data_IF_941388343026
#
_entry.id   IF_941388343026
#
_cell.length_a   1.000
_cell.length_b   1.000
_cell.length_c   1.000
_cell.angle_alpha   90.00
_cell.angle_beta   90.00
_cell.angle_gamma   90.00
#
_symmetry.space_group_name_H-M   'P 1'
#
loop_
_entity.id
_entity.type
_entity.pdbx_description
1 polymer ?
#
# COMPACT_ATOMS: atom_id res chain seq x y z
N UNK A 1 -35.24 1.83 0.78
CA UNK A 1 -35.77 0.82 1.46
C UNK A 1 -34.77 0.34 2.84
N UNK A 2 -35.11 0.15 4.27
CA UNK A 2 -34.23 0.16 4.82
C UNK A 2 -34.75 -1.36 5.44
N UNK A 3 -34.02 -2.16 5.84
CA UNK A 3 -34.01 -3.39 6.20
C UNK A 3 -35.08 -3.57 7.00
N UNK A 4 -35.90 -4.65 6.93
CA UNK A 4 -36.99 -4.91 8.52
C UNK A 4 -36.15 -5.66 9.20
N UNK A 5 -35.63 -5.23 10.29
CA UNK A 5 -35.13 -6.49 10.98
C UNK A 5 -36.28 -7.71 11.55
N UNK A 6 -35.75 -8.76 11.74
CA UNK A 6 -36.52 -10.43 12.04
C UNK A 6 -35.96 -9.96 13.16
N UNK A 7 -36.62 -9.83 14.48
CA UNK A 7 -35.96 -9.37 16.18
C UNK A 7 -35.48 -8.42 16.20
N UNK A 8 -36.02 -8.25 18.04
CA UNK A 8 -35.64 -6.76 18.84
C UNK A 8 -34.33 -7.56 19.29
N UNK A 9 -32.74 -6.47 18.78
CA UNK A 9 -32.09 -6.29 20.12
C UNK A 9 -32.22 -5.45 20.67
N UNK A 10 -32.80 -5.41 22.01
CA UNK A 10 -32.62 -4.29 22.69
C UNK A 10 -31.09 -3.56 23.26
N UNK A 11 -31.22 -2.63 22.74
CA UNK A 11 -29.93 -1.99 23.05
C UNK A 11 -29.67 -1.50 24.64
N UNK A 12 -29.55 -2.63 25.65
CA UNK A 12 -28.86 -2.44 26.67
C UNK A 12 -27.50 -2.03 27.50
N UNK A 13 -27.58 -0.97 27.08
CA UNK A 13 -26.12 -0.18 27.26
C UNK A 13 -26.28 1.15 27.14
N UNK A 14 -26.14 1.75 27.82
CA UNK A 14 -25.23 3.41 27.63
C UNK A 14 -23.82 3.13 27.61
N UNK A 15 -23.66 3.16 26.57
CA UNK A 15 -22.12 3.02 25.76
C UNK A 15 -20.99 4.53 26.48
N UNK A 16 -21.02 4.27 27.75
CA UNK A 16 -20.10 5.71 27.80
C UNK A 16 -18.85 5.70 26.78
N UNK A 17 -19.02 5.63 25.48
CA UNK A 17 -17.98 6.57 24.92
C UNK A 17 -17.12 7.96 25.10
N UNK A 18 -16.09 8.36 25.86
CA UNK A 18 -16.28 9.71 26.34
C UNK A 18 -16.49 10.38 25.50
N UNK A 19 -16.68 11.90 25.81
CA UNK A 19 -17.43 12.96 24.99
C UNK A 19 -16.16 13.39 24.72
N UNK A 20 -15.79 12.78 23.30
CA UNK A 20 -14.92 14.00 23.15
C UNK A 20 -15.78 15.36 22.20
N UNK A 21 -15.24 15.86 22.86
CA UNK A 21 -15.82 17.43 22.21
C UNK A 21 -15.64 17.53 20.74
N UNK A 22 -16.53 17.16 19.65
CA UNK A 22 -15.89 16.40 18.58
C UNK A 22 -16.59 17.10 17.65
N UNK A 23 -18.17 17.70 17.57
CA UNK A 23 -18.49 18.24 16.51
C UNK A 23 -17.83 19.12 15.16
N UNK A 24 -16.64 19.43 15.48
CA UNK A 24 -15.53 19.94 14.52
C UNK A 24 -14.98 18.83 13.57
N UNK A 25 -14.73 17.52 13.91
CA UNK A 25 -13.49 16.66 13.79
C UNK A 25 -14.02 16.03 12.37
N UNK A 26 -15.47 15.72 12.30
CA UNK A 26 -15.88 14.83 10.91
C UNK A 26 -16.64 16.09 10.13
N UNK A 27 -16.93 17.80 10.55
CA UNK A 27 -17.07 18.28 9.31
C UNK A 27 -17.26 18.28 8.03
N UNK A 28 -15.74 17.59 7.39
CA UNK A 28 -15.33 17.88 6.13
C UNK A 28 -15.74 16.46 5.67
N UNK A 29 -16.70 15.60 6.32
CA UNK A 29 -17.69 14.53 6.02
C UNK A 29 -19.16 14.67 5.95
N UNK A 30 -19.53 16.05 6.01
CA UNK A 30 -20.78 16.49 5.60
C UNK A 30 -20.84 17.13 3.97
N UNK A 31 -21.98 16.21 3.88
CA UNK A 31 -21.84 16.07 2.20
C UNK A 31 -22.85 17.13 1.41
N UNK A 32 -23.63 17.52 2.75
CA UNK A 32 -24.65 18.20 2.49
C UNK A 32 -23.87 19.97 2.03
N UNK A 33 -22.43 20.02 2.62
CA UNK A 33 -21.91 20.98 2.38
C UNK A 33 -20.79 21.25 0.84
N UNK A 34 -21.30 22.14 0.17
CA UNK A 34 -20.33 22.53 -0.88
C UNK A 34 -19.31 22.52 -0.97
N UNK A 35 -18.55 22.73 0.28
CA UNK A 35 -17.01 23.34 0.21
C UNK A 35 -16.36 21.70 0.83
N UNK A 36 -17.04 20.59 0.91
CA UNK A 36 -16.25 19.52 1.30
C UNK A 36 -16.74 18.21 0.05
N UNK A 37 -17.28 18.71 -0.93
CA UNK A 37 -18.17 17.42 -2.22
C UNK A 37 -16.54 16.78 -2.09
N UNK A 38 -15.30 17.50 -2.89
CA UNK A 38 -13.99 16.62 -2.88
C UNK A 38 -13.81 15.96 -1.87
N UNK A 39 -14.20 15.46 -0.35
CA UNK A 39 -13.79 14.57 0.63
C UNK A 39 -14.89 13.72 0.54
N UNK A 40 -16.16 14.06 0.44
CA UNK A 40 -17.03 12.98 0.27
C UNK A 40 -17.13 12.47 -1.22
N UNK A 41 -16.29 12.77 -2.17
CA UNK A 41 -16.13 12.43 -4.03
C UNK A 41 -15.10 11.01 -3.56
N UNK A 42 -14.32 11.83 -2.36
CA UNK A 42 -12.68 10.76 -2.39
C UNK A 42 -13.33 9.88 -1.78
N UNK A 43 -14.21 9.73 -0.35
CA UNK A 43 -14.45 8.72 0.57
C UNK A 43 -15.43 7.85 -0.51
N UNK A 44 -15.97 8.24 -1.23
CA UNK A 44 -16.83 7.36 -2.00
C UNK A 44 -15.97 6.67 -3.30
N UNK A 45 -14.90 6.64 -3.30
CA UNK A 45 -14.26 6.36 -4.30
C UNK A 45 -13.60 5.25 -3.47
N UNK A 46 -13.13 5.11 -2.01
CA UNK A 46 -12.18 4.23 -1.57
C UNK A 46 -13.77 3.69 -1.05
N UNK A 47 -14.49 3.73 -0.54
CA UNK A 47 -15.79 2.86 0.27
C UNK A 47 -16.43 2.23 -0.85
N UNK A 48 -16.40 2.84 -1.73
CA UNK A 48 -17.45 2.17 -3.09
C UNK A 48 -17.30 0.19 -3.21
N UNK A 49 -17.81 -0.32 -2.89
CA UNK A 49 -17.71 -2.44 -3.27
C UNK A 49 -17.12 -2.62 -2.11
N UNK A 50 -17.07 -1.59 -1.06
CA UNK A 50 -16.60 -2.70 0.38
C UNK A 50 -17.56 -3.30 1.15
N UNK A 51 -17.35 -4.37 1.40
CA UNK A 51 -18.22 -5.29 1.97
C UNK A 51 -18.74 -4.91 3.53
N UNK A 52 -19.73 -4.48 4.15
CA UNK A 52 -19.70 -4.03 5.65
C UNK A 52 -21.06 -4.97 6.15
N UNK A 53 -20.50 -5.06 7.57
CA UNK A 53 -21.25 -6.20 8.63
C UNK A 53 -21.84 -5.10 9.72
N UNK A 54 -23.48 -5.21 9.58
CA UNK A 54 -24.08 -3.88 9.97
C UNK A 54 -24.22 -4.58 11.60
N UNK A 55 -24.05 -3.47 12.54
CA UNK A 55 -23.43 -3.92 13.86
C UNK A 55 -25.73 -3.64 14.76
N UNK A 56 -26.26 -3.61 13.87
CA UNK A 56 -27.84 -3.48 14.36
C UNK A 56 -28.58 -4.77 14.05
N UNK A 57 -28.30 -5.58 13.01
CA UNK A 57 -28.66 -6.84 13.12
C UNK A 57 -28.73 -8.07 13.82
N UNK A 58 -29.56 -8.96 14.29
CA UNK A 58 -29.33 -9.80 15.69
C UNK A 58 -28.54 -11.15 14.25
N UNK A 59 -28.50 -11.13 12.94
CA UNK A 59 -27.71 -12.26 12.31
C UNK A 59 -26.53 -11.17 11.41
N UNK A 60 -25.79 -11.85 11.60
CA UNK A 60 -24.31 -10.94 10.54
C UNK A 60 -24.64 -11.13 9.34
N UNK A 61 -25.68 -9.91 8.78
CA UNK A 61 -25.71 -10.12 6.88
C UNK A 61 -24.68 -8.87 6.42
N UNK A 62 -23.60 -9.42 5.48
CA UNK A 62 -22.69 -8.50 4.87
C UNK A 62 -23.42 -7.96 3.50
N UNK A 63 -23.38 -6.58 3.75
CA UNK A 63 -23.75 -5.66 2.56
C UNK A 63 -22.87 -5.34 1.23
N UNK A 64 -22.90 -4.88 0.44
CA UNK A 64 -22.08 -3.91 -0.52
C UNK A 64 -22.37 -2.98 -0.52
N UNK A 65 -21.36 -1.86 -0.21
CA UNK A 65 -21.42 -0.16 -0.06
C UNK A 65 -21.76 0.39 -2.06
N UNK A 66 -22.87 0.49 -2.40
CA UNK A 66 -22.69 1.13 -3.37
C UNK A 66 -22.76 2.53 -3.87
N UNK A 67 -23.04 3.43 -2.63
CA UNK A 67 -23.08 5.01 -2.67
C UNK A 67 -23.45 5.82 -1.07
N UNK A 68 -22.73 6.71 -1.40
CA UNK A 68 -23.21 7.67 0.20
C UNK A 68 -24.23 8.46 -0.20
N UNK A 69 -25.69 8.13 0.46
CA UNK A 69 -26.98 8.93 0.82
C UNK A 69 -26.51 10.36 1.60
N UNK A 70 -27.58 10.95 1.89
CA UNK A 70 -27.29 12.32 2.35
C UNK A 70 -27.29 11.49 4.06
N UNK A 71 -27.29 13.09 4.90
CA UNK A 71 -26.43 12.67 6.42
C UNK A 71 -27.60 11.88 6.88
N UNK A 72 -27.64 11.66 8.05
CA UNK A 72 -28.63 10.71 8.26
C UNK A 72 -29.74 11.44 9.16
N UNK A 73 -29.77 12.93 9.43
CA UNK A 73 -30.76 13.62 9.85
C UNK A 73 -31.50 13.62 8.52
N UNK A 74 -31.27 13.98 7.78
CA UNK A 74 -31.61 14.66 6.20
C UNK A 74 -32.28 13.42 5.59
N UNK A 75 -31.62 12.54 5.30
CA UNK A 75 -31.54 11.22 4.23
C UNK A 75 -33.46 10.87 5.20
N UNK A 76 -34.21 10.65 4.29
CA UNK A 76 -35.56 9.94 4.64
C UNK A 76 -35.96 8.82 3.73
N UNK A 77 -36.40 8.09 4.37
CA UNK A 77 -37.37 6.89 3.90
C UNK A 77 -38.42 6.50 4.12
N UNK A 78 -39.50 5.44 3.59
CA UNK A 78 -40.71 5.27 3.69
C UNK A 78 -40.40 4.22 4.82
N UNK A 79 -41.04 4.57 6.02
CA UNK A 79 -41.30 3.50 6.57
C UNK A 79 -42.71 2.74 6.62
N UNK A 80 -42.69 1.47 5.85
CA UNK A 80 -43.65 0.46 5.73
C UNK A 80 -44.47 0.09 6.99
N UNK A 81 -43.94 -0.11 7.88
CA UNK A 81 -44.73 -0.53 9.32
C UNK A 81 -45.55 0.57 9.93
N UNK A 82 -45.23 1.60 10.05
CA UNK A 82 -46.00 2.96 10.47
C UNK A 82 -46.29 4.10 9.22
N UNK A 83 -46.66 3.63 7.78
CA UNK A 83 -46.94 3.85 6.32
C UNK A 83 -46.46 5.78 6.63
N UNK A 84 -45.47 6.16 7.02
CA UNK A 84 -44.87 7.15 6.76
C UNK A 84 -43.26 7.34 6.40
N UNK A 85 -43.18 8.50 5.92
CA UNK A 85 -41.48 9.15 5.55
C UNK A 85 -41.12 9.55 7.16
N UNK A 86 -39.66 8.94 7.46
CA UNK A 86 -39.46 9.42 8.39
C UNK A 86 -37.73 9.26 8.00
N UNK A 87 -36.92 10.30 8.79
CA UNK A 87 -35.66 10.77 8.90
C UNK A 87 -34.60 9.08 8.82
N UNK A 88 -33.53 8.85 8.54
CA UNK A 88 -32.39 7.42 9.45
C UNK A 88 -32.49 7.94 11.10
N UNK A 89 -32.01 9.10 10.94
CA UNK A 89 -31.47 9.43 12.25
C UNK A 89 -33.23 9.18 13.53
N UNK A 90 -34.21 9.55 13.20
CA UNK A 90 -35.48 9.51 13.95
C UNK A 90 -35.77 8.03 13.88
N UNK A 91 -35.82 7.40 12.61
CA UNK A 91 -36.47 6.05 12.67
C UNK A 91 -35.22 4.69 13.75
N UNK A 92 -33.65 5.21 13.82
CA UNK A 92 -32.95 4.38 14.63
C UNK A 92 -33.25 5.22 16.32
N UNK A 93 -33.62 6.75 16.41
CA UNK A 93 -34.21 6.91 17.16
C UNK A 93 -35.88 6.05 18.38
N UNK A 94 -36.27 6.27 17.32
CA UNK A 94 -37.85 5.76 17.80
C UNK A 94 -38.19 4.54 17.82
N UNK A 95 -37.15 3.44 16.68
CA UNK A 95 -37.16 1.68 16.71
C UNK A 95 -36.41 1.29 17.36
N UNK A 96 -34.85 1.65 17.26
CA UNK A 96 -33.88 0.88 18.29
C UNK A 96 -33.53 1.79 19.44
N UNK A 97 -34.38 2.68 19.86
CA UNK A 97 -33.62 3.71 21.26
C UNK A 97 -32.52 4.04 21.05
N UNK A 98 -31.55 4.71 19.93
CA UNK A 98 -30.60 4.98 19.43
C UNK A 98 -30.22 6.34 18.99
N UNK A 99 -29.60 6.18 20.30
CA UNK A 99 -29.47 8.22 19.68
C UNK A 99 -27.83 8.56 19.33
N UNK A 100 -28.15 8.89 18.08
CA UNK A 100 -27.31 9.07 16.78
C UNK A 100 -25.56 9.68 17.71
N UNK A 101 -24.80 9.94 17.57
CA UNK A 101 -23.59 10.60 17.96
C UNK A 101 -22.98 11.57 17.09
N UNK A 102 -23.25 10.92 15.62
CA UNK A 102 -22.68 12.16 14.42
C UNK A 102 -24.16 12.20 13.26
N UNK A 103 -25.38 12.25 13.07
CA UNK A 103 -26.43 12.52 12.88
C UNK A 103 -25.89 13.36 11.23
N UNK A 104 -24.67 14.05 11.14
CA UNK A 104 -24.51 14.47 10.41
C UNK A 104 -23.87 13.62 8.82
N UNK A 105 -23.36 12.62 9.55
CA UNK A 105 -22.87 11.94 9.05
C UNK A 105 -23.17 11.44 7.99
N UNK A 106 -23.05 11.15 6.45
CA UNK A 106 -23.65 10.48 5.32
C UNK A 106 -24.31 8.51 5.78
N UNK A 107 -24.85 8.35 5.45
CA UNK A 107 -25.86 7.16 4.94
C UNK A 107 -25.08 6.44 4.14
N UNK A 108 -24.43 5.55 4.43
CA UNK A 108 -24.49 4.34 3.33
C UNK A 108 -25.31 3.67 2.51
N UNK A 109 -25.38 3.90 1.14
CA UNK A 109 -26.23 3.21 0.38
C UNK A 109 -25.94 1.98 0.03
N UNK A 110 -26.73 0.72 0.12
CA UNK A 110 -26.85 -0.93 0.16
C UNK A 110 -27.21 -1.41 -1.12
N UNK A 111 -26.65 -2.20 -2.06
CA UNK A 111 -26.87 -2.38 -3.30
C UNK A 111 -28.69 -2.64 -3.30
N UNK A 112 -29.27 -3.22 -2.74
CA UNK A 112 -30.61 -3.68 -1.98
C UNK A 112 -31.78 -2.15 -2.05
N UNK A 113 -30.90 -0.92 -2.06
CA UNK A 113 -31.50 0.48 -1.91
C UNK A 113 -31.87 0.59 -0.15
N UNK A 114 -30.95 0.04 0.77
CA UNK A 114 -31.02 0.14 2.22
C UNK A 114 -30.49 1.53 2.88
N UNK A 115 -30.56 2.08 3.46
CA UNK A 115 -29.56 3.06 4.14
C UNK A 115 -29.23 2.25 5.37
N UNK A 116 -27.45 2.52 5.84
CA UNK A 116 -27.53 1.83 6.46
C UNK A 116 -26.25 2.97 7.50
N UNK A 117 -26.29 3.58 8.72
CA UNK A 117 -25.33 4.01 9.33
C UNK A 117 -23.75 3.89 9.29
N UNK A 118 -23.15 5.15 9.38
CA UNK A 118 -21.59 4.60 8.98
C UNK A 118 -20.97 4.43 10.54
N UNK A 119 -21.88 4.45 11.51
CA UNK A 119 -21.77 4.05 13.03
C UNK A 119 -21.66 3.15 13.30
N UNK A 120 -23.03 2.08 12.20
CA UNK A 120 -23.12 1.14 12.98
C UNK A 120 -22.62 -0.07 11.92
N UNK A 121 -21.71 0.08 11.29
CA UNK A 121 -20.74 -0.45 10.27
C UNK A 121 -19.68 -1.15 10.66
N UNK A 122 -18.99 -2.24 10.13
CA UNK A 122 -17.89 -2.80 10.28
C UNK A 122 -17.29 -3.02 9.10
N UNK A 123 -16.25 -2.37 8.46
CA UNK A 123 -15.48 -2.95 7.32
C UNK A 123 -15.10 -4.55 7.54
N UNK A 124 -15.52 -5.29 6.31
CA UNK A 124 -15.10 -7.16 6.16
C UNK A 124 -13.49 -6.81 5.78
N UNK A 125 -12.86 -7.31 6.06
CA UNK A 125 -11.70 -7.64 5.72
C UNK A 125 -11.67 -7.60 4.09
N UNK A 126 -10.80 -6.84 3.97
CA UNK A 126 -10.82 -6.22 2.13
C UNK A 126 -9.27 -6.70 1.82
N UNK A 127 -9.44 -7.17 0.78
CA UNK A 127 -8.21 -7.48 -0.53
C UNK A 127 -7.57 -6.28 -1.14
N UNK A 128 -6.51 -5.77 -0.39
CA UNK A 128 -5.81 -4.19 -1.06
C UNK A 128 -5.37 -5.07 -2.26
N UNK A 129 -5.55 -4.16 -3.46
CA UNK A 129 -5.20 -4.94 -4.55
C UNK A 129 -3.77 -4.20 -4.74
N UNK A 130 -3.69 -2.68 -4.35
CA UNK A 130 -3.02 -2.08 -4.48
C UNK A 130 -2.66 -0.53 -2.99
N UNK A 131 -1.17 -0.89 -2.80
CA UNK A 131 -1.03 -0.35 -1.51
C UNK A 131 -0.10 0.87 -2.12
N UNK A 132 -0.22 1.90 -1.12
CA UNK A 132 0.46 3.05 -1.37
C UNK A 132 2.42 2.72 -1.55
N UNK A 133 2.94 3.70 -1.60
CA UNK A 133 4.50 3.44 -1.17
C UNK A 133 4.73 3.42 0.40
N UNK A 134 4.14 4.80 0.96
CA UNK A 134 4.65 3.98 2.40
C UNK A 134 3.63 3.26 3.24
N UNK A 135 2.53 2.55 2.99
CA UNK A 135 1.95 1.36 3.47
C UNK A 135 3.08 0.06 2.87
N UNK A 136 3.76 0.20 1.40
CA UNK A 136 4.87 -1.03 0.85
C UNK A 136 6.07 -0.36 2.01
N UNK A 137 6.25 0.70 2.34
CA UNK A 137 7.45 1.03 3.44
C UNK A 137 7.58 0.11 4.71
N UNK A 138 6.20 0.28 4.80
CA UNK A 138 5.48 -0.39 6.27
C UNK A 138 5.37 -1.57 6.04
N UNK A 139 4.92 -2.14 5.08
CA UNK A 139 5.01 -3.50 5.38
C UNK A 139 6.26 -4.38 5.22
N UNK A 140 7.32 -3.68 4.53
CA UNK A 140 8.29 -4.29 4.04
C UNK A 140 9.47 -4.11 5.30
N UNK A 141 9.21 -3.05 6.42
CA UNK A 141 9.91 -2.67 7.42
C UNK A 141 9.43 -4.07 8.55
N UNK A 142 7.54 -4.07 8.19
CA UNK A 142 7.16 -5.36 9.34
C UNK A 142 7.44 -6.63 8.88
N UNK A 143 7.93 -6.68 7.59
CA UNK A 143 7.78 -8.17 7.05
C UNK A 143 9.62 -8.30 7.18
N UNK A 144 10.58 -7.59 7.55
CA UNK A 144 12.02 -7.48 7.23
C UNK A 144 12.59 -7.98 8.42
N UNK A 145 12.07 -9.09 8.96
CA UNK A 145 12.88 -9.78 10.67
C UNK A 145 13.94 -10.77 10.10
N UNK A 146 14.69 -10.69 10.91
CA UNK A 146 15.63 -11.79 10.80
C UNK A 146 15.94 -13.16 11.10
N UNK A 147 16.21 -14.14 10.42
CA UNK A 147 16.09 -15.69 10.22
C UNK A 147 15.88 -15.89 11.68
N UNK A 148 16.58 -15.37 13.02
CA UNK A 148 16.04 -16.00 14.60
C UNK A 148 14.58 -15.43 14.81
N UNK A 149 14.06 -14.61 14.39
CA UNK A 149 12.81 -14.02 14.44
C UNK A 149 12.11 -14.56 14.09
N UNK A 150 12.13 -15.23 12.71
CA UNK A 150 11.39 -15.57 12.04
C UNK A 150 11.08 -17.23 12.58
N UNK A 151 12.16 -18.08 12.93
CA UNK A 151 12.54 -19.28 13.86
C UNK A 151 11.18 -19.42 15.01
N UNK A 152 11.69 -18.19 15.64
CA UNK A 152 10.64 -17.82 16.68
C UNK A 152 9.55 -17.86 16.62
N UNK A 153 9.16 -17.08 15.20
CA UNK A 153 8.00 -16.95 15.29
C UNK A 153 6.79 -17.89 14.44
N UNK A 154 7.79 -18.98 13.91
CA UNK A 154 7.48 -20.25 13.31
C UNK A 154 6.76 -21.09 14.73
N UNK A 155 7.91 -21.32 15.44
CA UNK A 155 7.68 -21.78 16.46
C UNK A 155 6.38 -21.43 17.47
N UNK A 156 6.17 -19.86 17.69
CA UNK A 156 5.33 -19.46 18.92
C UNK A 156 4.07 -19.89 18.04
N UNK A 157 3.75 -20.49 16.77
CA UNK A 157 2.56 -20.52 16.16
C UNK A 157 2.19 -21.85 16.35
N UNK A 158 3.16 -23.07 16.41
CA UNK A 158 3.05 -24.22 16.75
C UNK A 158 3.03 -24.25 18.37
N UNK A 159 3.13 -23.54 19.00
CA UNK A 159 3.27 -23.47 20.78
C UNK A 159 1.67 -22.83 21.33
N UNK A 160 0.86 -22.01 20.66
CA UNK A 160 0.05 -21.24 20.81
C UNK A 160 -1.12 -21.79 21.10
N UNK A 161 -1.80 -21.93 22.33
CA UNK A 161 -3.15 -22.69 22.50
C UNK A 161 -4.30 -22.12 21.93
N UNK A 162 -4.12 -20.75 21.65
CA UNK A 162 -5.21 -20.42 20.87
C UNK A 162 -5.64 -20.55 19.16
N UNK A 163 -4.33 -22.00 18.83
CA UNK A 163 -4.39 -22.02 17.49
C UNK A 163 -4.48 -23.58 17.81
N UNK A 164 -5.43 -23.95 16.41
CA UNK A 164 -6.15 -25.36 16.00
C UNK A 164 -4.45 -26.08 16.35
N UNK A 165 -4.44 -27.31 17.25
CA UNK A 165 -3.37 -28.14 17.43
C UNK A 165 -3.81 -29.51 16.34
N UNK A 166 -2.69 -28.94 15.34
CA UNK A 166 -2.58 -30.80 14.26
C UNK A 166 -2.96 -32.35 14.99
N UNK A 167 -2.54 -32.00 16.06
CA UNK A 167 -3.33 -33.17 16.71
C UNK A 167 -4.66 -33.27 17.44
N UNK A 168 -5.57 -32.24 18.03
CA UNK A 168 -7.07 -31.68 17.75
C UNK A 168 -7.61 -32.03 16.54
N UNK A 169 -7.02 -31.72 15.35
CA UNK A 169 -8.00 -31.42 14.19
C UNK A 169 -8.34 -32.98 13.91
N UNK A 170 -9.90 -33.05 13.93
CA UNK A 170 -10.55 -34.45 13.48
C UNK A 170 -10.09 -34.93 11.84
N UNK A 171 -9.54 -33.86 10.89
CA UNK A 171 -9.56 -34.42 9.97
C UNK A 171 -7.88 -34.63 9.88
N UNK A 172 -7.21 -34.52 10.27
CA UNK A 172 -5.88 -34.74 10.66
C UNK A 172 -5.88 -36.38 10.99
N UNK A 173 -6.47 -36.30 11.86
CA UNK A 173 -7.15 -37.44 12.70
C UNK A 173 -7.57 -38.47 12.30
N UNK A 174 -8.39 -38.50 11.06
CA UNK A 174 -9.04 -39.02 10.51
C UNK A 174 -7.90 -40.10 9.18
N UNK A 175 -7.15 -39.08 8.55
CA UNK A 175 -5.93 -39.56 7.74
C UNK A 175 -4.59 -39.85 8.53
N UNK A 176 -4.58 -40.15 10.04
CA UNK A 176 -3.47 -40.79 10.53
C UNK A 176 -2.12 -39.83 10.90
N UNK A 177 -2.30 -38.82 10.65
CA UNK A 177 -1.51 -37.47 10.55
C UNK A 177 -1.13 -37.32 11.90
N UNK A 178 0.55 -37.15 11.72
CA UNK A 178 1.26 -36.51 13.01
C UNK A 178 2.32 -35.68 12.71
N UNK A 179 2.15 -34.60 13.21
CA UNK A 179 3.37 -33.46 13.04
C UNK A 179 3.73 -32.77 13.46
N UNK A 180 5.20 -33.57 13.47
CA UNK A 180 6.18 -32.70 14.59
C UNK A 180 6.05 -31.36 14.75
N UNK A 181 6.58 -30.60 15.69
CA UNK A 181 6.32 -29.66 16.44
C UNK A 181 7.45 -28.57 15.99
N UNK A 182 8.84 -29.71 16.08
CA UNK A 182 10.19 -28.74 15.79
C UNK A 182 10.08 -29.04 14.49
N UNK A 183 11.30 -28.05 14.37
CA UNK A 183 11.91 -27.33 12.76
C UNK A 183 12.59 -28.96 12.23
N UNK A 184 12.70 -29.18 10.99
CA UNK A 184 13.54 -30.19 10.48
C UNK A 184 14.74 -29.95 10.32
N UNK A 185 15.67 -30.40 10.95
CA UNK A 185 17.75 -30.34 11.40
C UNK A 185 18.43 -30.83 10.22
N UNK A 186 18.72 -30.47 9.36
CA UNK A 186 19.53 -30.82 7.93
C UNK A 186 21.26 -30.77 7.85
N UNK A 187 21.93 -31.60 7.56
CA UNK A 187 23.21 -31.69 7.99
C UNK A 187 23.39 -30.60 6.21
N UNK A 188 24.17 -29.74 6.48
CA UNK A 188 24.23 -28.74 5.18
C UNK A 188 26.04 -28.57 5.12
N UNK A 189 26.24 -27.93 3.91
CA UNK A 189 28.18 -27.73 3.82
C UNK A 189 27.57 -26.46 3.26
N UNK A 190 28.86 -25.52 4.41
CA UNK A 190 29.22 -23.99 3.31
C UNK A 190 30.26 -24.57 2.07
N UNK A 191 30.37 -24.16 1.01
CA UNK A 191 31.27 -24.26 -0.07
C UNK A 191 32.39 -23.28 -0.14
N UNK A 192 33.48 -23.30 -0.48
CA UNK A 192 34.54 -22.31 -0.31
C UNK A 192 34.03 -21.54 -1.05
N UNK A 193 34.17 -19.93 -0.80
CA UNK A 193 34.20 -18.83 -1.96
C UNK A 193 35.37 -19.17 -3.18
N UNK A 194 34.80 -19.06 -4.16
CA UNK A 194 36.12 -18.63 -5.30
C UNK A 194 36.72 -17.85 -5.34
N UNK A 195 38.32 -17.95 -6.53
CA UNK A 195 38.85 -17.14 -6.25
C UNK A 195 38.44 -16.26 -7.64
N UNK A 196 38.50 -14.33 -7.11
CA UNK A 196 38.29 -13.77 -7.85
C UNK A 196 39.09 -13.43 -8.55
N UNK A 197 39.78 -13.64 -9.72
CA UNK A 197 40.65 -12.91 -10.61
C UNK A 197 39.89 -11.33 -11.18
N UNK A 198 41.10 -10.59 -10.68
CA UNK A 198 40.91 -9.24 -11.61
C UNK A 198 42.00 -8.91 -12.18
N UNK A 199 43.30 -8.78 -11.83
CA UNK A 199 44.35 -8.89 -12.66
C UNK A 199 45.42 -9.89 -12.58
N UNK A 200 46.54 -9.79 -13.27
CA UNK A 200 47.60 -10.97 -13.09
C UNK A 200 48.49 -10.73 -11.84
N UNK A 201 48.22 -9.49 -11.29
CA UNK A 201 48.96 -8.82 -10.06
C UNK A 201 47.83 -8.96 -8.59
N UNK A 202 46.58 -8.73 -9.06
CA UNK A 202 45.14 -8.78 -8.18
C UNK A 202 44.22 -9.98 -8.22
N UNK A 203 44.32 -10.74 -7.09
CA UNK A 203 42.89 -11.79 -6.98
C UNK A 203 42.56 -11.39 -5.94
N UNK A 204 41.62 -11.56 -5.43
CA UNK A 204 40.74 -12.14 -4.52
C UNK A 204 40.39 -13.24 -3.86
N UNK A 205 40.98 -13.90 -2.37
CA UNK A 205 41.03 -14.98 -1.62
C UNK A 205 40.32 -15.35 -0.95
N UNK A 206 39.83 -16.90 -0.69
CA UNK A 206 38.83 -16.48 0.81
C UNK A 206 39.67 -15.98 2.21
N UNK A 207 41.08 -15.84 2.35
CA UNK A 207 41.51 -15.33 3.55
C UNK A 207 41.33 -14.22 3.60
N UNK A 208 41.56 -13.29 2.54
CA UNK A 208 41.50 -12.03 2.04
C UNK A 208 40.39 -11.19 2.38
N UNK A 209 38.97 -12.06 2.69
CA UNK A 209 37.52 -11.56 2.88
C UNK A 209 37.16 -11.34 4.30
N UNK A 210 36.51 -11.00 4.78
CA UNK A 210 35.81 -11.21 5.89
C UNK A 210 34.76 -11.90 6.44
N UNK A 211 34.07 -11.92 5.19
CA UNK A 211 32.66 -12.14 5.09
C UNK A 211 32.31 -12.42 3.68
N UNK A 212 32.00 -14.05 3.84
CA UNK A 212 31.96 -14.86 2.55
C UNK A 212 31.10 -14.44 1.60
N UNK A 213 31.39 -14.02 0.70
CA UNK A 213 30.24 -13.74 -0.63
C UNK A 213 30.59 -11.98 -0.55
N UNK A 214 31.29 -11.31 0.45
CA UNK A 214 31.20 -9.79 -0.03
C UNK A 214 32.72 -9.88 -0.04
N UNK A 215 33.05 -8.95 -1.04
CA UNK A 215 34.33 -8.12 -1.01
C UNK A 215 34.44 -6.95 -1.67
N UNK A 216 35.51 -6.34 -1.11
CA UNK A 216 35.41 -4.83 -1.81
C UNK A 216 36.28 -4.62 -2.77
N UNK A 217 35.83 -4.02 -3.55
CA UNK A 217 36.95 -3.40 -4.76
C UNK A 217 38.03 -2.71 -4.44
N UNK A 218 39.35 -3.62 -3.94
CA UNK A 218 40.55 -2.23 -3.96
C UNK A 218 40.82 -1.68 -5.58
N UNK A 219 41.19 -0.70 -5.54
CA UNK A 219 41.59 0.24 -6.94
C UNK A 219 42.43 -0.35 -7.76
N UNK A 220 41.35 -1.27 -8.48
CA UNK A 220 42.07 -2.18 -9.60
C UNK A 220 41.60 -2.23 -10.87
N UNK A 221 42.15 -2.68 -11.63
CA UNK A 221 41.78 -2.58 -13.03
C UNK A 221 40.69 -3.71 -13.40
N UNK A 222 39.59 -3.41 -14.54
CA UNK A 222 39.01 -4.62 -14.67
C UNK A 222 39.45 -5.45 -15.42
N UNK A 223 39.12 -7.11 -15.75
CA UNK A 223 40.04 -8.26 -16.32
C UNK A 223 40.26 -8.21 -17.81
N UNK A 224 38.91 -7.51 -18.08
CA UNK A 224 38.84 -6.63 -19.31
C UNK A 224 38.29 -5.72 -19.33
N UNK A 225 39.35 -4.84 -19.60
CA UNK A 225 38.63 -2.96 -19.66
C UNK A 225 37.50 -3.19 -20.90
N UNK A 226 36.69 -2.55 -21.25
CA UNK A 226 35.71 -2.31 -22.24
C UNK A 226 36.60 -1.14 -22.61
N UNK A 227 36.55 -1.50 -24.11
CA UNK A 227 36.83 0.00 -25.02
C UNK A 227 35.31 1.27 -24.97
N UNK A 228 35.93 2.14 -24.53
CA UNK A 228 34.68 3.10 -24.39
C UNK A 228 34.71 3.75 -25.62
N UNK A 229 33.26 4.23 -26.23
CA UNK A 229 33.25 5.20 -27.31
C UNK A 229 33.97 6.62 -27.45
N UNK A 230 35.03 6.58 -28.74
CA UNK A 230 35.35 7.87 -28.91
C UNK A 230 34.95 9.26 -29.04
N UNK A 231 33.39 9.20 -28.56
CA UNK A 231 32.15 10.62 -28.79
C UNK A 231 30.99 9.57 -28.10
N UNK A 232 30.41 10.11 -27.08
CA UNK A 232 29.46 10.19 -26.03
C UNK A 232 28.92 11.46 -25.80
N UNK A 233 27.51 11.59 -25.27
CA UNK A 233 26.97 12.66 -25.16
C UNK A 233 26.06 12.74 -23.87
N UNK A 234 26.20 14.05 -23.03
CA UNK A 234 25.79 13.89 -21.65
C UNK A 234 24.46 14.89 -21.51
N UNK A 235 23.53 14.92 -21.09
CA UNK A 235 22.61 15.87 -21.28
C UNK A 235 21.78 15.78 -20.00
N UNK A 236 21.67 17.00 -19.62
CA UNK A 236 21.09 17.79 -18.50
C UNK A 236 19.76 17.79 -18.66
N UNK A 237 18.78 16.86 -17.89
CA UNK A 237 17.63 17.21 -17.66
C UNK A 237 17.09 17.46 -16.58
N UNK A 238 17.68 18.00 -15.67
CA UNK A 238 17.56 18.33 -14.15
C UNK A 238 17.52 20.16 -13.76
N UNK A 239 17.49 20.60 -12.97
CA UNK A 239 18.03 21.92 -12.35
C UNK A 239 19.36 22.14 -11.53
N UNK A 240 20.30 21.28 -11.82
CA UNK A 240 21.36 21.25 -11.60
C UNK A 240 22.10 22.21 -12.88
N UNK A 241 23.18 22.92 -11.89
CA UNK A 241 23.99 23.65 -12.60
C UNK A 241 24.49 23.25 -13.37
N UNK A 242 25.83 23.73 -14.29
CA UNK A 242 26.82 23.23 -15.08
C UNK A 242 28.03 22.94 -14.24
N UNK A 243 28.05 23.63 -13.32
CA UNK A 243 29.67 23.42 -12.67
C UNK A 243 29.69 22.01 -11.92
N UNK A 244 28.07 21.27 -11.31
CA UNK A 244 27.75 19.99 -10.42
C UNK A 244 27.64 18.90 -11.74
N UNK A 245 27.44 19.24 -13.20
CA UNK A 245 27.32 18.65 -14.25
C UNK A 245 28.97 18.30 -14.56
N UNK A 246 29.80 19.62 -14.65
CA UNK A 246 31.32 19.09 -14.83
C UNK A 246 32.03 17.84 -14.20
N UNK A 247 31.61 18.37 -12.66
CA UNK A 247 32.46 18.08 -11.57
C UNK A 247 32.09 16.54 -11.93
N UNK A 248 30.63 15.89 -11.84
CA UNK A 248 30.23 14.94 -11.93
C UNK A 248 31.19 13.72 -13.16
N UNK A 249 30.92 14.65 -14.32
CA UNK A 249 31.87 13.49 -15.27
C UNK A 249 32.96 13.33 -15.18
N UNK A 250 33.49 14.56 -15.01
CA UNK A 250 34.99 14.42 -14.61
C UNK A 250 35.69 13.21 -13.60
N UNK A 251 34.81 13.03 -12.45
CA UNK A 251 34.63 12.24 -11.41
C UNK A 251 33.94 10.76 -11.87
N UNK A 252 33.50 11.04 -12.40
CA UNK A 252 32.92 8.90 -13.67
C UNK A 252 34.22 9.12 -14.15
N UNK A 253 35.00 9.89 -14.80
CA UNK A 253 36.14 9.72 -15.66
C UNK A 253 37.06 9.35 -15.23
N UNK A 254 37.59 9.82 -14.13
CA UNK A 254 38.76 9.48 -12.58
C UNK A 254 38.53 7.75 -12.50
N UNK A 255 37.05 7.79 -12.12
CA UNK A 255 36.84 6.14 -11.82
C UNK A 255 37.13 5.14 -13.00
N UNK A 256 36.47 5.44 -13.96
CA UNK A 256 36.41 4.49 -15.30
C UNK A 256 38.05 4.28 -15.78
N UNK A 257 38.76 5.47 -15.60
CA UNK A 257 40.17 5.46 -15.69
C UNK A 257 41.15 4.19 -14.64
N UNK A 258 40.63 4.63 -13.09
CA UNK A 258 41.38 3.41 -12.31
C UNK A 258 40.61 2.53 -12.55
N UNK A 259 39.70 2.12 -13.15
CA UNK A 259 38.68 0.48 -13.32
C UNK A 259 39.91 0.16 -14.94
N UNK A 260 40.66 0.91 -15.79
CA UNK A 260 41.11 0.14 -16.96
C UNK A 260 40.35 0.81 -17.96
N UNK A 261 39.63 1.64 -18.34
CA UNK A 261 38.52 2.29 -18.97
C UNK A 261 38.90 3.77 -19.49
N UNK A 262 39.27 4.08 -20.53
CA UNK A 262 39.66 5.48 -20.91
C UNK A 262 38.60 6.08 -21.23
N UNK A 263 38.11 7.17 -21.06
CA UNK A 263 37.04 7.90 -20.80
C UNK A 263 37.05 8.97 -21.51
N UNK A 264 36.73 9.21 -22.56
CA UNK A 264 36.86 10.86 -23.12
C UNK A 264 35.93 12.04 -22.73
N UNK A 265 35.92 13.29 -22.85
CA UNK A 265 35.00 14.18 -22.08
C UNK A 265 33.74 14.09 -23.83
N UNK A 266 32.49 13.86 -22.45
CA UNK A 266 31.28 13.95 -23.43
C UNK A 266 31.07 15.08 -23.65
N UNK A 267 30.32 15.45 -25.35
CA UNK A 267 29.40 16.10 -25.84
C UNK A 267 28.43 16.62 -24.66
N UNK A 268 28.56 17.99 -24.39
CA UNK A 268 27.12 18.57 -23.81
C UNK A 268 26.18 19.07 -24.59
N UNK A 269 24.99 18.37 -24.49
CA UNK A 269 24.22 18.75 -24.81
C UNK A 269 23.08 19.65 -23.95
N UNK A 270 22.81 21.27 -24.23
CA UNK A 270 21.95 21.86 -23.14
C UNK A 270 20.78 21.61 -23.60
N UNK A 271 19.72 21.63 -22.83
CA UNK A 271 18.28 22.20 -22.82
C UNK A 271 18.09 22.38 -23.63
N UNK A 272 17.94 22.00 -24.87
CA UNK A 272 16.77 22.52 -26.16
C UNK A 272 16.02 23.92 -25.57
N UNK A 273 15.83 24.99 -25.58
CA UNK A 273 14.99 26.31 -25.24
C UNK A 273 13.71 25.62 -25.70
N UNK A 274 12.87 25.56 -24.29
CA UNK A 274 10.98 25.56 -24.49
C UNK A 274 10.24 25.85 -25.55
N UNK A 275 11.27 27.23 -25.85
CA UNK A 275 10.68 27.84 -27.27
C UNK A 275 10.84 26.69 -28.82
N UNK A 276 12.02 26.31 -28.72
CA UNK A 276 11.95 25.66 -30.00
C UNK A 276 11.72 24.35 -30.08
N UNK A 277 11.32 23.82 -29.02
CA UNK A 277 10.50 22.26 -28.80
C UNK A 277 8.89 22.60 -29.13
N UNK A 278 8.32 23.93 -28.40
CA UNK A 278 6.87 23.85 -28.63
C UNK A 278 7.07 24.77 -30.43
N UNK A 279 7.80 25.54 -31.32
CA UNK A 279 7.32 25.39 -32.45
C UNK A 279 8.13 24.49 -33.44
N UNK A 280 8.74 23.58 -32.79
CA UNK A 280 8.75 22.00 -33.74
C UNK A 280 7.35 21.12 -33.85
N UNK A 281 6.78 21.32 -32.56
CA UNK A 281 5.88 20.22 -32.54
C UNK A 281 4.47 21.30 -33.10
N UNK A 282 4.73 22.85 -33.16
CA UNK A 282 3.77 23.28 -34.23
C UNK A 282 4.26 23.75 -35.42
N UNK A 283 5.31 23.58 -36.27
CA UNK A 283 5.78 23.09 -37.28
C UNK A 283 5.64 21.94 -37.81
N UNK A 284 5.20 20.95 -37.39
CA UNK A 284 5.24 19.63 -37.58
C UNK A 284 4.05 18.76 -37.74
N UNK A 285 3.10 19.63 -37.05
CA UNK A 285 1.69 19.87 -36.75
C UNK A 285 0.86 19.95 -38.18
N UNK A 286 1.80 21.28 -39.04
CA UNK A 286 1.53 22.39 -40.26
C UNK A 286 2.24 21.47 -41.31
N UNK A 287 2.66 20.37 -41.08
CA UNK A 287 3.65 19.91 -42.06
C UNK A 287 4.11 18.21 -42.04
N UNK A 288 3.65 17.15 -42.13
CA UNK A 288 3.92 15.83 -42.20
C UNK A 288 5.02 15.23 -42.79
N UNK A 289 5.80 15.83 -43.40
CA UNK A 289 6.62 15.27 -44.12
C UNK A 289 7.92 15.64 -43.58
N UNK A 290 8.11 16.30 -42.61
CA UNK A 290 9.61 16.28 -41.88
C UNK A 290 9.17 15.33 -40.77
N UNK A 291 8.58 14.11 -40.79
CA UNK A 291 8.98 13.45 -39.74
C UNK A 291 10.05 12.09 -40.33
N UNK A 292 10.97 11.90 -39.47
CA UNK A 292 12.12 10.96 -40.04
C UNK A 292 11.69 9.97 -39.25
#
# INVERSE_FOLDING_TARGET
MLHSPCGKRKYSGQRNVQKADGNDVLKFLDINNPTYKSEADFLLKHCKHLRVRSQDADKPIVYEICQLGQSASIQTFQWKQKHKSVTVENYYKEYYNLTLKYPSLPTLQMRNGSYILMELVDVEPVRVKKITDEQRALLCRYSSITPKEYCKSIQKIRENPNQQYFEEDPFAAAWNLNVHTDMLTLPARVLPMPEIVYTDQYQVTSEAVRDPGIWEMKPTKFHKPATFPAVWGFINLSSLDQQMCEDFYNELRIVAKNLGIDCHLPQIYEKYDSFLVANYYQESSENPQKRF
#
